data_IF_758050588722
#
_entry.id   IF_758050588722
#
_cell.length_a   1.000
_cell.length_b   1.000
_cell.length_c   1.000
_cell.angle_alpha   90.00
_cell.angle_beta   90.00
_cell.angle_gamma   90.00
#
_symmetry.space_group_name_H-M   'P 1'
#
loop_
_entity.id
_entity.type
_entity.pdbx_description
1 polymer ?
#
# COMPACT_ATOMS: atom_id res chain seq x y z
N UNK A 1 -34.30 54.09 -43.34
CA UNK A 1 -32.85 54.31 -43.42
C UNK A 1 -32.60 54.25 -41.53
N UNK A 2 -31.64 53.27 -41.08
CA UNK A 2 -31.45 52.98 -39.19
C UNK A 2 -31.94 54.34 -38.38
N UNK A 3 -31.64 53.75 -37.02
CA UNK A 3 -31.05 52.60 -36.51
C UNK A 3 -31.82 52.58 -34.85
N UNK A 4 -32.11 51.56 -34.24
CA UNK A 4 -32.41 51.25 -32.83
C UNK A 4 -30.67 51.53 -32.26
N UNK A 5 -30.96 51.81 -30.20
CA UNK A 5 -32.13 51.42 -29.39
C UNK A 5 -31.60 51.70 -28.31
N UNK A 6 -32.10 52.03 -27.22
CA UNK A 6 -31.78 51.33 -25.86
C UNK A 6 -30.66 51.66 -24.98
N UNK A 7 -31.02 51.73 -23.83
CA UNK A 7 -30.86 52.15 -22.15
C UNK A 7 -30.24 50.76 -22.07
N UNK A 8 -29.28 51.01 -20.91
CA UNK A 8 -28.51 50.24 -20.12
C UNK A 8 -28.13 50.32 -18.94
N UNK A 9 -28.79 49.45 -17.77
CA UNK A 9 -28.74 49.82 -16.57
C UNK A 9 -27.41 49.50 -16.09
N UNK A 10 -26.77 50.40 -14.83
CA UNK A 10 -26.02 50.33 -13.52
C UNK A 10 -25.99 49.37 -12.84
N UNK A 11 -25.06 48.26 -13.03
CA UNK A 11 -24.97 47.50 -11.87
C UNK A 11 -23.64 47.32 -11.24
N UNK A 12 -24.06 47.23 -9.97
CA UNK A 12 -23.16 47.09 -9.13
C UNK A 12 -22.42 46.01 -8.60
N UNK A 13 -21.14 46.57 -8.71
CA UNK A 13 -20.12 45.20 -8.48
C UNK A 13 -19.85 45.04 -6.92
N UNK A 14 -20.42 43.68 -6.37
CA UNK A 14 -20.06 42.95 -5.11
C UNK A 14 -19.46 42.01 -5.11
N UNK A 15 -17.88 42.65 -4.46
CA UNK A 15 -16.67 41.48 -4.97
C UNK A 15 -17.19 40.78 -3.42
N UNK A 16 -17.36 39.60 -3.46
CA UNK A 16 -17.30 38.78 -2.13
C UNK A 16 -16.02 38.30 -2.46
N UNK A 17 -15.28 38.24 -1.14
CA UNK A 17 -14.13 37.21 -1.30
C UNK A 17 -14.42 36.24 -0.67
N UNK A 18 -14.67 35.25 -1.14
CA UNK A 18 -14.83 33.73 -0.59
C UNK A 18 -13.08 33.16 -0.34
N UNK A 19 -12.78 33.55 0.73
CA UNK A 19 -11.74 32.80 1.05
C UNK A 19 -12.20 31.07 1.40
N UNK A 20 -11.48 30.52 -0.27
CA UNK A 20 -11.50 29.06 -0.48
C UNK A 20 -10.26 28.12 0.82
N UNK A 21 -11.07 28.48 2.39
CA UNK A 21 -10.81 26.76 2.83
C UNK A 21 -10.69 25.71 2.13
N UNK A 22 -9.37 25.52 1.35
CA UNK A 22 -9.26 24.45 1.20
C UNK A 22 -9.51 23.49 2.13
N UNK A 23 -10.46 22.77 2.63
CA UNK A 23 -10.17 21.54 3.29
C UNK A 23 -8.55 21.19 3.10
N UNK A 24 -7.67 21.09 3.99
CA UNK A 24 -6.62 20.07 4.07
C UNK A 24 -7.35 18.38 4.43
N UNK A 25 -7.38 18.13 2.61
CA UNK A 25 -7.58 16.86 3.28
C UNK A 25 -6.36 15.55 3.55
N UNK A 26 -6.67 15.69 5.13
CA UNK A 26 -5.49 14.62 5.73
C UNK A 26 -5.93 13.48 4.45
N UNK A 27 -4.89 13.58 3.54
CA UNK A 27 -4.71 12.34 2.44
C UNK A 27 -4.30 11.27 3.86
N UNK A 28 -5.33 10.33 4.39
CA UNK A 28 -5.14 9.41 5.24
C UNK A 28 -3.69 8.48 4.54
N UNK A 29 -2.88 7.81 4.76
CA UNK A 29 -2.24 6.97 4.81
C UNK A 29 -1.81 6.10 6.20
N UNK A 30 -1.55 4.56 5.31
CA UNK A 30 -1.15 4.01 6.58
C UNK A 30 0.22 4.02 6.90
N UNK A 31 0.59 3.21 7.83
CA UNK A 31 1.27 2.69 7.56
C UNK A 31 1.99 1.44 8.44
N UNK A 32 2.54 0.60 8.22
CA UNK A 32 3.04 -0.84 8.55
C UNK A 32 3.82 -0.81 10.00
N UNK A 33 3.04 -1.75 10.84
CA UNK A 33 4.05 -2.06 12.30
C UNK A 33 4.28 -3.30 11.92
N UNK A 34 6.01 -3.15 12.01
CA UNK A 34 6.84 -4.10 12.09
C UNK A 34 7.12 -4.06 13.42
N UNK A 35 7.28 -5.55 13.79
CA UNK A 35 8.06 -5.95 15.23
C UNK A 35 9.42 -6.77 15.26
N UNK A 36 10.15 -6.71 14.53
CA UNK A 36 11.38 -7.42 14.34
C UNK A 36 12.52 -6.49 15.23
N UNK A 37 12.46 -6.18 16.40
CA UNK A 37 13.24 -4.98 16.85
C UNK A 37 12.88 -5.96 18.02
N UNK A 38 13.91 -6.00 19.28
CA UNK A 38 13.94 -5.88 20.58
C UNK A 38 14.19 -4.80 21.74
N UNK A 39 13.81 -3.53 21.24
CA UNK A 39 13.99 -1.94 21.91
C UNK A 39 12.28 -1.16 21.35
N UNK A 40 11.42 -1.77 20.83
CA UNK A 40 10.37 -1.26 20.13
C UNK A 40 9.39 -0.62 21.48
N UNK A 41 8.72 -0.18 21.28
CA UNK A 41 8.24 0.94 22.38
C UNK A 41 6.88 -0.78 22.67
N UNK A 42 5.84 -0.26 23.26
CA UNK A 42 4.40 -0.95 23.69
C UNK A 42 3.86 -0.91 22.87
N UNK A 43 2.86 -1.77 22.54
CA UNK A 43 1.62 -1.81 21.48
C UNK A 43 0.90 -0.84 21.63
N UNK A 44 0.80 -0.54 22.94
CA UNK A 44 -0.40 0.40 23.30
C UNK A 44 0.21 1.89 23.04
N UNK A 45 1.61 2.30 23.20
CA UNK A 45 2.24 3.36 23.06
C UNK A 45 2.62 3.61 21.42
N UNK A 46 2.97 2.37 20.55
CA UNK A 46 2.49 2.34 19.16
C UNK A 46 1.49 2.90 18.71
N UNK A 47 -0.04 2.78 19.09
CA UNK A 47 -1.10 2.86 19.05
C UNK A 47 -1.73 4.07 19.50
N UNK A 48 -1.26 5.34 20.53
CA UNK A 48 -1.01 6.02 20.69
C UNK A 48 -0.37 7.23 19.49
N UNK A 49 0.91 7.02 19.62
CA UNK A 49 1.74 7.27 18.37
C UNK A 49 0.64 7.51 17.49
N UNK A 50 0.56 6.65 16.71
CA UNK A 50 -0.57 6.60 15.05
C UNK A 50 -1.71 7.49 15.62
N UNK A 51 -2.73 7.84 16.83
CA UNK A 51 -3.41 8.53 16.89
C UNK A 51 -3.01 9.50 16.82
N UNK A 52 -1.83 9.88 17.40
CA UNK A 52 -1.29 11.47 17.51
C UNK A 52 -0.67 12.12 16.71
N UNK A 53 -0.80 11.10 15.16
CA UNK A 53 -0.26 11.41 14.31
C UNK A 53 -1.62 10.97 12.96
N UNK A 54 -2.59 11.13 13.55
CA UNK A 54 -3.60 11.38 12.49
C UNK A 54 -3.25 9.90 11.67
N UNK A 55 -2.56 8.83 11.89
CA UNK A 55 -2.90 7.97 11.06
C UNK A 55 -3.19 6.85 11.46
N UNK A 56 -4.79 6.48 10.34
CA UNK A 56 -5.61 5.97 10.58
C UNK A 56 -5.61 4.45 9.99
N UNK A 57 -4.96 3.64 9.74
CA UNK A 57 -4.67 2.75 8.99
C UNK A 57 -3.01 2.15 9.25
N UNK A 58 -2.98 0.79 9.85
CA UNK A 58 -1.99 -0.47 10.37
C UNK A 58 -2.06 -1.48 9.65
N UNK A 59 -0.77 -1.69 9.12
CA UNK A 59 -0.51 -3.03 8.65
C UNK A 59 0.46 -4.17 9.71
N UNK A 60 -0.07 -5.25 10.01
CA UNK A 60 1.01 -5.92 10.73
C UNK A 60 1.04 -7.06 9.74
N UNK A 61 2.18 -7.89 10.65
CA UNK A 61 2.49 -9.17 9.22
C UNK A 61 1.84 -10.34 10.13
N UNK A 62 1.77 -10.79 11.14
CA UNK A 62 0.62 -11.94 11.55
C UNK A 62 0.28 -11.53 13.13
N UNK A 63 -0.98 -12.41 13.30
CA UNK A 63 -1.50 -11.93 14.62
C UNK A 63 -0.40 -11.82 15.53
N UNK A 64 -1.06 -10.49 16.94
CA UNK A 64 -0.23 -10.49 18.21
C UNK A 64 -1.25 -10.31 18.91
N UNK A 65 -1.92 -10.91 20.04
CA UNK A 65 -2.54 -10.66 20.95
C UNK A 65 -3.01 -9.15 21.35
N UNK A 66 -1.55 -8.85 22.05
CA UNK A 66 -0.96 -7.72 22.46
C UNK A 66 -1.53 -6.67 21.68
N UNK A 67 -0.96 -6.01 20.51
CA UNK A 67 -1.42 -5.24 19.38
C UNK A 67 -2.71 -5.06 18.91
N UNK A 68 -3.37 -6.21 18.80
CA UNK A 68 -5.16 -6.93 19.14
C UNK A 68 -5.72 -6.15 19.90
N UNK A 69 -5.50 -6.25 21.13
CA UNK A 69 -5.75 -6.03 23.00
C UNK A 69 -5.52 -4.23 22.64
N UNK A 70 -4.42 -3.71 21.88
CA UNK A 70 -3.88 -2.63 22.22
C UNK A 70 -4.84 -1.69 21.30
N UNK A 71 -5.20 -1.73 20.01
CA UNK A 71 -6.06 -1.75 18.89
C UNK A 71 -7.70 -1.23 19.11
N UNK A 72 -8.09 -2.32 20.37
CA UNK A 72 -9.68 -2.02 20.63
C UNK A 72 -10.37 -1.12 20.95
N UNK A 73 -11.17 -0.13 20.04
CA UNK A 73 -11.55 0.68 20.36
C UNK A 73 -10.65 2.51 20.13
N UNK A 74 -9.82 1.65 19.16
CA UNK A 74 -8.77 3.25 18.58
C UNK A 74 -9.03 3.58 17.45
N UNK A 75 -10.21 2.81 16.50
CA UNK A 75 -10.77 2.97 15.48
C UNK A 75 -9.55 2.81 13.85
N UNK A 76 -8.05 2.92 14.59
CA UNK A 76 -7.45 2.31 13.62
C UNK A 76 -8.05 1.20 12.15
N UNK A 77 -7.82 1.23 11.08
CA UNK A 77 -8.20 0.59 10.27
C UNK A 77 -6.82 -0.64 10.20
N UNK A 78 -7.32 -2.30 10.70
CA UNK A 78 -6.05 -3.09 10.45
C UNK A 78 -6.36 -3.95 9.37
N UNK A 79 -4.89 -3.69 8.55
CA UNK A 79 -4.50 -4.79 7.47
C UNK A 79 -3.94 -6.24 8.59
N UNK A 80 -3.99 -7.54 8.74
CA UNK A 80 -3.52 -8.58 9.18
C UNK A 80 -2.93 -9.52 8.45
N UNK A 81 -1.94 -9.80 8.45
CA UNK A 81 -0.96 -10.46 7.94
C UNK A 81 -1.00 -12.35 8.14
N UNK A 82 -1.45 -13.44 7.43
CA UNK A 82 -1.43 -14.37 7.35
C UNK A 82 0.27 -15.17 7.13
N UNK A 83 1.10 -15.13 7.68
CA UNK A 83 2.62 -15.90 7.71
C UNK A 83 2.21 -16.68 6.50
N UNK A 84 3.64 -16.89 5.87
CA UNK A 84 3.66 -17.58 4.51
C UNK A 84 3.50 -19.47 5.01
N UNK A 85 4.02 -19.57 6.45
CA UNK A 85 3.99 -20.79 7.05
C UNK A 85 2.78 -21.76 7.20
N UNK A 86 1.99 -20.74 7.36
CA UNK A 86 0.91 -20.58 7.36
C UNK A 86 -0.28 -21.44 6.09
N UNK A 87 0.43 -21.06 4.89
CA UNK A 87 -0.01 -20.86 3.62
C UNK A 87 -0.68 -22.74 3.27
N UNK A 88 0.25 -23.96 3.55
CA UNK A 88 -0.13 -25.11 2.96
C UNK A 88 -1.27 -25.47 4.16
N UNK A 89 -0.94 -25.45 5.52
CA UNK A 89 -2.38 -26.02 6.84
C UNK A 89 -3.58 -25.78 5.66
N UNK A 90 -3.45 -23.85 5.85
CA UNK A 90 -4.71 -23.60 5.53
C UNK A 90 -5.42 -23.54 3.93
N UNK A 91 -4.61 -24.16 3.16
CA UNK A 91 -5.52 -24.97 1.98
C UNK A 91 -5.68 -26.10 1.74
N UNK A 92 -5.49 -26.87 2.90
CA UNK A 92 -5.74 -28.29 3.23
C UNK A 92 -6.78 -28.27 4.01
N UNK A 93 -7.14 -27.62 4.95
CA UNK A 93 -8.02 -28.03 5.77
C UNK A 93 -8.48 -26.26 6.73
N UNK A 94 -10.37 -26.22 5.93
CA UNK A 94 -10.89 -25.35 6.80
C UNK A 94 -11.05 -25.27 7.62
N UNK A 95 -10.63 -26.23 8.69
CA UNK A 95 -10.72 -26.58 10.11
C UNK A 95 -9.83 -25.70 11.19
N UNK A 96 -8.66 -25.79 10.23
CA UNK A 96 -7.10 -24.66 10.82
C UNK A 96 -7.65 -23.18 10.85
N UNK A 97 -8.54 -23.27 9.18
CA UNK A 97 -8.78 -21.50 8.89
C UNK A 97 -9.75 -20.81 10.09
N UNK A 98 -10.78 -21.71 9.97
CA UNK A 98 -11.86 -21.48 10.98
C UNK A 98 -11.37 -21.55 12.95
N UNK A 99 -10.40 -22.08 13.13
CA UNK A 99 -9.85 -21.77 14.40
C UNK A 99 -9.23 -20.33 14.57
N UNK A 100 -8.25 -20.30 13.06
CA UNK A 100 -7.10 -19.05 13.35
C UNK A 100 -8.48 -18.00 13.36
N UNK A 101 -9.40 -18.14 12.85
CA UNK A 101 -10.53 -16.40 12.52
C UNK A 101 -11.35 -16.27 14.22
N UNK A 102 -11.07 -17.48 14.75
CA UNK A 102 -11.89 -17.73 16.04
C UNK A 102 -10.90 -16.96 16.93
N UNK A 103 -9.46 -17.13 16.63
CA UNK A 103 -8.88 -17.06 17.66
C UNK A 103 -7.77 -15.69 17.39
N UNK A 104 -7.64 -15.70 16.37
CA UNK A 104 -7.34 -13.78 15.91
C UNK A 104 -8.43 -12.73 15.48
N UNK A 105 -9.25 -13.01 14.85
CA UNK A 105 -10.64 -12.09 14.83
C UNK A 105 -11.75 -11.91 15.96
N UNK A 106 -12.44 -13.03 15.70
CA UNK A 106 -13.66 -12.81 16.50
C UNK A 106 -13.71 -12.70 18.07
N UNK A 107 -12.83 -13.24 19.02
CA UNK A 107 -12.08 -12.62 20.18
C UNK A 107 -11.94 -10.80 20.20
N UNK A 108 -11.56 -10.13 19.45
CA UNK A 108 -11.27 -9.23 19.18
C UNK A 108 -12.55 -7.93 18.29
N UNK A 109 -13.47 -7.91 18.63
CA UNK A 109 -14.52 -7.47 18.62
C UNK A 109 -14.43 -5.61 18.27
N UNK A 110 -13.82 -5.47 19.16
CA UNK A 110 -13.45 -4.11 18.76
C UNK A 110 -12.62 -3.32 17.83
N UNK A 111 -11.61 -4.32 17.52
CA UNK A 111 -10.93 -4.03 16.19
C UNK A 111 -11.34 -4.13 15.02
N UNK A 112 -11.17 -2.71 14.51
CA UNK A 112 -11.28 -2.40 12.91
C UNK A 112 -10.56 -3.19 12.21
N UNK A 113 -11.13 -4.66 11.63
CA UNK A 113 -10.43 -5.20 10.78
C UNK A 113 -10.83 -5.00 9.47
N UNK A 114 -10.63 -4.67 8.66
CA UNK A 114 -10.30 -4.07 6.86
C UNK A 114 -9.53 -5.06 5.48
N UNK A 115 -8.72 -5.83 6.31
CA UNK A 115 -8.33 -6.92 5.14
C UNK A 115 -7.81 -7.77 6.07
N UNK A 116 -7.66 -9.53 5.52
CA UNK A 116 -6.86 -10.60 5.99
C UNK A 116 -5.94 -10.26 4.44
N UNK A 117 -4.43 -10.09 4.75
CA UNK A 117 -3.54 -10.45 3.70
C UNK A 117 -2.89 -12.00 3.92
N UNK A 118 -3.29 -13.12 3.18
CA UNK A 118 -3.06 -14.32 3.21
C UNK A 118 -2.12 -14.41 2.61
N UNK A 119 -1.09 -14.50 2.82
CA UNK A 119 0.67 -14.52 2.48
C UNK A 119 1.03 -13.05 2.11
N UNK A 120 2.59 -13.35 2.32
CA UNK A 120 3.17 -12.12 1.96
C UNK A 120 4.43 -12.27 0.73
N UNK A 121 4.37 -11.54 -0.30
CA UNK A 121 5.59 -11.91 -1.62
C UNK A 121 6.48 -13.67 -1.21
N UNK A 122 4.85 -14.33 -1.50
CA UNK A 122 5.01 -15.78 -1.08
C UNK A 122 5.98 -16.18 -2.41
N UNK A 123 6.93 -16.80 -2.05
CA UNK A 123 7.90 -17.49 -3.51
C UNK A 123 7.76 -18.88 -3.89
N UNK A 124 7.67 -19.43 -4.79
CA UNK A 124 7.37 -20.32 -6.08
C UNK A 124 7.31 -21.63 -5.33
N UNK A 125 7.93 -22.31 -4.31
CA UNK A 125 6.97 -23.28 -3.54
C UNK A 125 5.83 -23.52 -2.90
N UNK A 126 4.84 -22.34 -2.52
CA UNK A 126 4.10 -21.85 -1.81
C UNK A 126 3.24 -21.22 -2.57
N UNK A 127 3.40 -20.83 -3.95
CA UNK A 127 2.38 -19.79 -4.37
C UNK A 127 1.07 -20.81 -4.73
N UNK A 128 1.00 -21.90 -5.06
CA UNK A 128 -0.39 -22.99 -5.22
C UNK A 128 -1.13 -23.20 -3.65
N UNK A 129 -0.65 -22.55 -3.07
CA UNK A 129 -1.39 -22.95 -1.18
C UNK A 129 -2.07 -21.17 -1.11
N UNK A 130 -1.54 -20.48 -1.91
CA UNK A 130 -2.33 -19.29 -1.80
C UNK A 130 -3.86 -18.57 -1.98
N UNK A 131 -4.17 -19.57 -3.13
CA UNK A 131 -5.76 -19.05 -3.83
C UNK A 131 -6.68 -20.22 -2.72
N UNK A 132 -6.28 -21.45 -2.70
CA UNK A 132 -6.77 -22.50 -1.52
C UNK A 132 -6.86 -21.87 -0.22
N UNK A 133 -6.10 -21.33 0.33
CA UNK A 133 -6.16 -20.48 1.23
C UNK A 133 -6.80 -19.06 1.28
N UNK A 134 -6.92 -18.60 0.63
CA UNK A 134 -7.75 -17.27 0.74
C UNK A 134 -9.35 -18.06 0.11
N UNK A 135 -9.73 -18.86 -0.23
CA UNK A 135 -10.92 -19.34 -0.48
C UNK A 135 -11.32 -19.90 1.18
N UNK A 136 -10.67 -20.56 1.78
CA UNK A 136 -10.79 -21.00 2.62
C UNK A 136 -11.17 -19.98 4.14
N UNK A 137 -10.35 -19.16 3.68
CA UNK A 137 -10.28 -17.90 4.79
C UNK A 137 -11.82 -16.56 4.27
N UNK A 138 -11.81 -16.70 3.02
CA UNK A 138 -13.18 -15.82 2.98
C UNK A 138 -14.12 -16.83 3.15
N UNK A 139 -14.33 -17.82 3.21
CA UNK A 139 -15.36 -19.08 3.95
C UNK A 139 -15.48 -19.55 5.33
N UNK A 140 -14.32 -18.63 5.88
CA UNK A 140 -14.82 -18.95 7.45
C UNK A 140 -14.63 -17.80 8.00
N UNK A 141 -14.55 -16.45 7.31
CA UNK A 141 -15.31 -14.86 7.75
C UNK A 141 -16.38 -15.00 7.33
N UNK A 142 -16.82 -15.37 6.56
CA UNK A 142 -18.53 -16.01 6.34
C UNK A 142 -19.11 -16.48 7.51
N UNK A 143 -18.89 -17.79 7.38
CA UNK A 143 -19.69 -18.65 8.66
C UNK A 143 -19.19 -17.93 9.69
N UNK A 144 -18.48 -16.99 10.52
CA UNK A 144 -18.11 -16.16 11.52
C UNK A 144 -18.89 -15.16 11.32
N UNK A 145 -19.43 -14.55 10.47
CA UNK A 145 -20.70 -13.39 10.27
C UNK A 145 -19.65 -11.98 9.94
N UNK A 146 -18.69 -11.88 9.54
CA UNK A 146 -17.69 -11.47 9.03
C UNK A 146 -17.31 -11.08 7.56
N UNK A 147 -18.29 -11.11 6.84
CA UNK A 147 -17.78 -10.54 5.74
C UNK A 147 -17.77 -9.58 4.95
N UNK A 148 -17.46 -8.61 5.57
CA UNK A 148 -17.06 -7.13 5.55
C UNK A 148 -15.41 -7.11 5.43
N UNK A 149 -14.83 -7.96 6.33
CA UNK A 149 -13.69 -8.20 6.06
C UNK A 149 -13.08 -8.84 4.99
N UNK A 150 -12.13 -8.30 3.88
CA UNK A 150 -11.35 -8.27 2.52
C UNK A 150 -10.90 -9.07 2.84
N UNK A 151 -10.65 -10.37 2.03
CA UNK A 151 -9.44 -11.20 2.15
C UNK A 151 -8.21 -10.82 0.75
N UNK A 152 -7.12 -10.66 0.76
CA UNK A 152 -6.33 -10.31 -0.30
C UNK A 152 -5.18 -11.04 -0.21
N UNK A 153 -3.65 -10.91 -0.87
CA UNK A 153 -3.04 -11.39 -1.03
C UNK A 153 -1.65 -10.13 -1.02
N UNK A 154 -0.60 -10.02 -0.55
CA UNK A 154 0.64 -9.18 -0.42
C UNK A 154 1.48 -9.57 -1.59
N UNK A 155 1.60 -9.20 -2.38
CA UNK A 155 2.39 -9.88 -3.81
C UNK A 155 4.28 -8.18 -4.02
N UNK A 156 5.20 -8.85 -4.12
CA UNK A 156 6.34 -8.20 -4.42
C UNK A 156 6.17 -7.51 -5.82
N UNK A 157 6.57 -6.28 -6.82
CA UNK A 157 7.03 -5.81 -7.54
C UNK A 157 7.64 -6.67 -8.06
N UNK A 158 8.87 -7.61 -7.71
CA UNK A 158 9.38 -8.34 -7.78
C UNK A 158 9.64 -9.60 -7.76
N UNK A 159 10.05 -10.56 -9.65
CA UNK A 159 9.27 -11.50 -9.78
C UNK A 159 7.89 -11.55 -9.95
N UNK A 160 6.81 -10.86 -9.69
CA UNK A 160 5.57 -11.04 -10.68
C UNK A 160 5.06 -9.70 -11.32
N UNK A 161 5.81 -9.01 -11.60
CA UNK A 161 5.93 -8.19 -12.62
C UNK A 161 6.72 -8.45 -13.99
N UNK A 162 6.47 -8.36 -15.33
CA UNK A 162 7.32 -7.96 -16.33
C UNK A 162 6.09 -6.77 -16.90
N UNK A 163 7.08 -6.42 -18.10
CA UNK A 163 6.68 -5.70 -19.49
C UNK A 163 7.08 -4.16 -18.75
N UNK A 164 7.60 -3.33 -19.63
CA UNK A 164 7.22 -2.18 -20.13
C UNK A 164 7.45 -1.35 -21.69
N UNK A 165 6.71 -0.37 -21.44
CA UNK A 165 6.41 0.71 -20.41
C UNK A 165 5.01 0.11 -19.88
N UNK A 166 4.55 0.76 -19.01
CA UNK A 166 3.65 0.16 -18.46
C UNK A 166 2.27 0.02 -18.92
N UNK A 167 1.97 0.02 -19.92
CA UNK A 167 0.73 -0.29 -20.54
C UNK A 167 1.30 -1.81 -21.05
N UNK A 168 2.43 -2.42 -21.39
CA UNK A 168 2.77 -3.75 -21.63
C UNK A 168 2.65 -4.38 -20.42
N UNK A 169 2.52 -3.98 -19.58
CA UNK A 169 2.20 -4.80 -18.08
C UNK A 169 1.81 -5.74 -17.96
N UNK A 170 2.48 -7.15 -17.42
CA UNK A 170 1.93 -8.39 -17.77
C UNK A 170 2.65 -8.95 -15.88
N UNK A 171 1.78 -10.09 -15.60
CA UNK A 171 2.27 -10.97 -14.57
C UNK A 171 3.52 -11.83 -15.40
N UNK A 172 4.61 -11.68 -14.71
CA UNK A 172 5.79 -12.84 -15.16
C UNK A 172 5.43 -14.23 -15.93
N UNK A 173 6.29 -14.48 -16.73
CA UNK A 173 5.82 -15.99 -17.21
C UNK A 173 5.90 -16.99 -15.49
N UNK A 174 6.78 -16.75 -14.63
CA UNK A 174 6.61 -17.63 -13.42
C UNK A 174 5.89 -17.34 -12.53
N UNK A 175 4.84 -15.82 -12.70
CA UNK A 175 3.93 -15.78 -11.32
C UNK A 175 2.64 -16.11 -12.48
N UNK A 176 2.31 -15.59 -13.77
CA UNK A 176 1.27 -16.16 -14.51
C UNK A 176 0.34 -17.32 -14.03
N UNK A 177 0.85 -18.28 -13.82
CA UNK A 177 0.35 -19.80 -13.58
C UNK A 177 -0.97 -19.52 -12.23
N UNK A 178 0.12 -18.84 -11.19
CA UNK A 178 -1.03 -18.51 -9.89
C UNK A 178 -1.59 -17.23 -9.76
N UNK A 179 -1.27 -16.14 -10.25
CA UNK A 179 -1.00 -14.69 -10.42
C UNK A 179 -2.91 -14.63 -11.17
N UNK A 180 -2.82 -15.03 -12.30
CA UNK A 180 -3.92 -15.24 -13.60
C UNK A 180 -5.62 -15.80 -12.43
N UNK A 181 -5.35 -16.77 -11.75
CA UNK A 181 -6.56 -17.15 -11.01
C UNK A 181 -6.73 -16.90 -9.58
N UNK A 182 -5.45 -16.15 -9.21
CA UNK A 182 -5.94 -15.15 -7.71
C UNK A 182 -6.18 -13.60 -7.93
N UNK A 183 -6.10 -12.99 -9.95
CA UNK A 183 -6.67 -11.52 -9.92
C UNK A 183 -8.27 -12.16 -10.39
N UNK A 184 -8.54 -12.98 -10.85
CA UNK A 184 -9.98 -13.58 -11.35
C UNK A 184 -10.90 -13.86 -10.16
N UNK A 185 -10.12 -14.72 -8.61
CA UNK A 185 -11.02 -14.56 -7.35
C UNK A 185 -11.01 -13.37 -6.91
N UNK A 186 -10.16 -12.37 -6.87
CA UNK A 186 -10.22 -10.81 -6.40
C UNK A 186 -11.30 -10.20 -6.82
N UNK A 187 -10.99 -10.38 -8.29
CA UNK A 187 -12.21 -10.05 -8.96
C UNK A 187 -13.26 -10.58 -8.63
N UNK A 188 -13.82 -11.70 -8.36
CA UNK A 188 -15.33 -12.27 -7.86
C UNK A 188 -15.58 -11.57 -6.29
N UNK A 189 -14.83 -11.77 -5.71
CA UNK A 189 -14.97 -11.01 -4.10
C UNK A 189 -14.90 -9.69 -4.33
N UNK A 190 -14.85 -9.03 -4.69
CA UNK A 190 -14.26 -7.39 -4.74
C UNK A 190 -13.49 -7.06 -3.78
N UNK A 191 -12.32 -7.63 -3.91
CA UNK A 191 -11.58 -7.43 -3.10
C UNK A 191 -10.14 -6.80 -3.77
N UNK A 192 -8.92 -5.95 -3.09
CA UNK A 192 -8.02 -5.47 -3.59
C UNK A 192 -6.77 -6.37 -4.24
N UNK A 193 -6.24 -6.34 -5.14
CA UNK A 193 -4.63 -7.05 -4.85
C UNK A 193 -3.78 -5.63 -3.98
N UNK A 194 -3.14 -6.25 -3.15
CA UNK A 194 -1.94 -5.77 -2.38
C UNK A 194 -0.52 -5.93 -2.84
N UNK A 195 -0.36 -4.74 -3.56
CA UNK A 195 1.34 -4.93 -3.92
C UNK A 195 2.31 -4.03 -2.93
N UNK A 196 3.32 -4.75 -2.72
CA UNK A 196 4.53 -4.07 -1.88
C UNK A 196 5.11 -3.40 -3.50
N UNK A 197 5.95 -2.10 -3.21
CA UNK A 197 6.05 -0.96 -4.41
C UNK A 197 7.39 -0.25 -3.99
N UNK A 198 8.21 -0.57 -4.14
CA UNK A 198 9.59 -0.14 -4.21
C UNK A 198 9.97 0.71 -5.04
N UNK A 199 10.22 1.92 -5.54
CA UNK A 199 10.71 2.84 -6.56
C UNK A 199 12.49 2.36 -6.00
N UNK A 200 12.36 2.30 -4.50
CA UNK A 200 14.40 2.13 -3.86
C UNK A 200 14.72 1.09 -4.26
N UNK A 201 14.28 -0.10 -4.61
CA UNK A 201 14.68 -1.65 -5.07
C UNK A 201 14.88 -1.59 -6.82
N UNK A 202 13.83 -0.46 -7.54
CA UNK A 202 13.76 -0.67 -8.59
C UNK A 202 15.08 0.18 -9.16
N UNK A 203 15.25 1.61 -8.41
CA UNK A 203 16.54 2.40 -8.89
C UNK A 203 17.78 1.80 -8.47
N UNK A 204 17.78 1.05 -7.29
CA UNK A 204 19.15 0.43 -7.37
C UNK A 204 19.51 -0.33 -7.29
N UNK A 205 18.54 -1.46 -7.72
CA UNK A 205 18.71 -3.15 -9.05
C UNK A 205 18.66 -2.35 -10.20
N UNK A 206 18.23 -1.63 -10.75
CA UNK A 206 18.07 -1.17 -12.50
C UNK A 206 17.29 -2.14 -12.72
N UNK A 207 15.74 -2.42 -12.08
CA UNK A 207 15.27 -3.42 -12.61
C UNK A 207 14.23 -3.33 -13.93
N UNK A 208 14.26 -2.07 -14.20
CA UNK A 208 13.61 -1.47 -15.16
C UNK A 208 14.53 -0.80 -16.48
N UNK A 209 15.18 -1.08 -16.71
CA UNK A 209 16.34 -1.23 -17.85
C UNK A 209 16.62 0.27 -18.06
N UNK A 210 17.46 0.65 -17.89
CA UNK A 210 18.50 1.75 -17.73
C UNK A 210 17.80 3.03 -17.40
N UNK A 211 16.90 3.43 -16.29
CA UNK A 211 16.64 4.98 -16.12
C UNK A 211 17.30 4.43 -14.54
N UNK A 212 18.37 5.44 -14.68
CA UNK A 212 19.25 5.45 -14.14
C UNK A 212 18.95 7.05 -13.10
N UNK A 213 17.87 7.24 -12.75
CA UNK A 213 17.24 8.69 -11.78
C UNK A 213 16.94 8.58 -11.31
N UNK A 214 17.85 8.70 -10.13
CA UNK A 214 16.76 8.86 -8.70
C UNK A 214 15.97 10.30 -8.54
N UNK A 215 15.75 11.06 -9.43
CA UNK A 215 14.45 12.09 -9.30
C UNK A 215 13.40 11.48 -9.98
N UNK A 216 13.47 10.48 -10.61
CA UNK A 216 12.05 9.40 -10.83
C UNK A 216 11.69 8.57 -9.95
N UNK A 217 12.43 8.44 -8.94
CA UNK A 217 12.55 7.29 -7.94
C UNK A 217 12.12 8.26 -6.86
N UNK A 218 12.30 9.52 -6.23
CA UNK A 218 11.91 10.26 -5.67
C UNK A 218 10.83 11.68 -5.50
N UNK A 219 10.36 11.19 -6.91
CA UNK A 219 9.08 11.99 -7.32
C UNK A 219 9.34 13.57 -7.72
N UNK A 220 10.83 13.83 -8.06
CA UNK A 220 11.42 14.87 -8.05
C UNK A 220 11.80 15.29 -9.33
N UNK A 221 11.79 14.44 -10.35
CA UNK A 221 11.84 14.70 -11.96
C UNK A 221 10.93 16.01 -12.37
N UNK A 222 11.98 16.87 -13.06
CA UNK A 222 11.00 18.01 -13.45
C UNK A 222 10.08 18.02 -14.72
N UNK A 223 9.79 16.76 -15.66
CA UNK A 223 8.96 16.14 -16.14
C UNK A 223 8.31 14.73 -16.14
N UNK A 224 8.24 14.80 -17.66
CA UNK A 224 8.15 13.02 -18.29
C UNK A 224 9.12 12.44 -18.39
N UNK A 225 9.29 11.50 -17.73
CA UNK A 225 10.57 10.29 -18.31
C UNK A 225 10.17 9.37 -18.55
N UNK A 226 9.09 8.63 -18.62
CA UNK A 226 8.14 7.37 -19.61
C UNK A 226 7.33 8.04 -20.01
N UNK A 227 7.04 8.47 -21.31
CA UNK A 227 6.13 8.18 -22.21
C UNK A 227 5.59 7.09 -22.70
N UNK A 228 4.43 7.03 -22.85
CA UNK A 228 3.66 5.76 -22.98
C UNK A 228 2.68 5.30 -23.35
N UNK A 229 1.91 6.12 -24.78
CA UNK A 229 1.08 6.65 -25.30
C UNK A 229 0.80 7.64 -24.79
N UNK A 230 -0.86 7.76 -24.41
CA UNK A 230 -1.47 9.13 -24.20
C UNK A 230 -1.12 9.44 -22.86
N UNK A 231 0.02 8.43 -21.63
CA UNK A 231 0.06 8.34 -20.51
C UNK A 231 1.50 9.16 -20.50
N UNK A 232 2.15 9.90 -19.42
CA UNK A 232 3.28 10.23 -18.95
C UNK A 232 3.04 10.06 -17.43
N UNK A 233 4.55 9.33 -17.05
CA UNK A 233 4.67 9.00 -15.90
C UNK A 233 6.31 10.33 -15.79
N UNK A 234 6.17 10.67 -15.07
CA UNK A 234 6.87 11.50 -14.07
C UNK A 234 7.86 10.97 -12.79
N UNK A 235 7.05 9.87 -11.69
CA UNK A 235 7.89 9.43 -11.22
C UNK A 235 7.62 7.85 -11.37
N UNK A 236 8.34 7.06 -10.29
CA UNK A 236 8.85 5.25 -11.09
C UNK A 236 7.30 4.97 -9.67
N UNK A 237 6.97 5.48 -9.03
CA UNK A 237 5.43 4.96 -7.98
C UNK A 237 4.64 4.38 -8.79
N UNK A 238 4.21 5.61 -9.61
CA UNK A 238 3.00 5.62 -10.99
C UNK A 238 3.31 4.36 -12.20
N UNK A 239 4.30 4.00 -12.61
CA UNK A 239 4.81 3.50 -13.12
C UNK A 239 4.92 2.30 -13.32
N UNK A 240 5.39 1.83 -11.65
CA UNK A 240 5.18 0.35 -11.10
C UNK A 240 3.85 -0.01 -10.73
N UNK A 241 2.97 1.11 -10.74
CA UNK A 241 1.76 0.94 -9.86
C UNK A 241 0.70 0.66 -11.40
N UNK A 242 0.75 1.44 -12.51
CA UNK A 242 -0.04 1.04 -13.61
C UNK A 242 1.06 0.08 -14.36
N UNK A 243 1.91 -0.82 -13.97
CA UNK A 243 2.35 -1.91 -14.81
C UNK A 243 1.17 -2.82 -13.89
N UNK A 244 1.14 -2.91 -12.63
CA UNK A 244 0.33 -4.03 -12.16
C UNK A 244 -1.18 -3.83 -12.49
N UNK A 245 -1.44 -3.13 -12.65
CA UNK A 245 -3.30 -2.44 -13.80
C UNK A 245 -2.95 -3.07 -15.03
N UNK A 246 -2.24 -2.76 -15.72
CA UNK A 246 -1.70 -3.57 -16.81
C UNK A 246 -1.95 -4.99 -17.35
N UNK A 247 -1.09 -5.53 -15.76
CA UNK A 247 -0.88 -6.91 -15.56
C UNK A 247 -2.30 -7.49 -15.47
N UNK A 248 -3.08 -6.70 -14.54
CA UNK A 248 -4.65 -7.70 -13.97
C UNK A 248 -5.72 -7.02 -14.98
N UNK A 249 -5.34 -5.76 -15.84
CA UNK A 249 -5.81 -6.20 -16.98
C UNK A 249 -5.43 -7.14 -18.32
N UNK A 250 -4.59 -7.44 -18.24
CA UNK A 250 -3.99 -8.59 -19.28
C UNK A 250 -4.25 -10.05 -18.87
N UNK A 251 -4.93 -10.41 -17.66
CA UNK A 251 -5.39 -11.45 -16.97
C UNK A 251 -6.73 -11.40 -16.97
N UNK A 252 -7.44 -10.42 -17.57
CA UNK A 252 -9.26 -10.63 -17.74
C UNK A 252 -9.60 -9.91 -16.24
N UNK A 253 -9.07 -9.02 -15.21
CA UNK A 253 -9.10 -9.02 -14.28
C UNK A 253 -9.08 -7.21 -13.89
N UNK A 254 -9.00 -6.55 -14.90
CA UNK A 254 -9.25 -5.27 -14.96
C UNK A 254 -9.97 -4.26 -14.10
N UNK A 255 -11.30 -5.09 -13.16
CA UNK A 255 -11.84 -4.61 -12.19
C UNK A 255 -10.97 -4.32 -10.97
N UNK A 256 -9.94 -4.98 -10.92
CA UNK A 256 -9.30 -5.36 -9.55
C UNK A 256 -8.79 -4.11 -8.97
N UNK A 257 -9.16 -3.10 -7.84
CA UNK A 257 -8.18 -2.29 -7.49
C UNK A 257 -7.24 -3.05 -6.92
N UNK A 258 -5.89 -1.57 -6.75
CA UNK A 258 -4.65 -2.03 -6.00
C UNK A 258 -4.55 -1.48 -4.54
N UNK A 259 -4.22 -1.98 -3.46
CA UNK A 259 -3.45 -1.08 -2.65
C UNK A 259 -1.97 -1.52 -2.39
N UNK A 260 -1.78 -0.17 -1.92
CA UNK A 260 -0.07 -0.29 -2.18
C UNK A 260 -0.02 -0.78 -1.06
N UNK A 261 0.38 -1.88 -0.21
CA UNK A 261 0.49 -2.45 1.16
C UNK A 261 1.64 -2.34 1.85
N UNK A 262 3.31 -2.22 1.08
CA UNK A 262 4.43 -1.40 1.33
C UNK A 262 4.68 -0.54 0.44
N UNK A 263 5.56 0.61 0.56
CA UNK A 263 5.91 1.20 0.15
C UNK A 263 6.71 2.46 0.91
N UNK A 264 8.28 2.26 0.55
CA UNK A 264 9.32 3.26 1.84
C UNK A 264 10.26 3.68 1.12
N UNK A 265 11.56 4.15 1.68
CA UNK A 265 13.07 4.65 1.66
C UNK A 265 14.01 4.27 2.36
N UNK A 266 15.42 3.95 2.69
CA UNK A 266 15.99 3.28 3.58
C UNK A 266 16.59 4.60 4.00
N UNK A 267 16.54 5.43 5.77
CA UNK A 267 17.41 6.35 6.21
C UNK A 267 18.92 5.71 5.98
N UNK A 268 19.57 4.77 5.84
CA UNK A 268 20.99 4.61 5.77
C UNK A 268 21.04 3.15 5.77
N UNK A 269 22.29 2.68 5.11
CA UNK A 269 22.53 1.39 5.09
C UNK A 269 23.16 1.23 3.73
N UNK A 270 22.96 1.70 3.08
CA UNK A 270 23.24 1.46 1.24
C UNK A 270 23.25 2.32 -0.02
N UNK A 271 23.36 1.97 -0.81
CA UNK A 271 23.30 3.16 -1.70
C UNK A 271 22.08 3.93 -1.90
N UNK A 272 22.46 5.49 -1.87
CA UNK A 272 20.60 6.62 -2.01
C UNK A 272 20.32 6.18 -0.88
N UNK A 273 20.72 5.18 0.41
CA UNK A 273 20.10 5.35 1.38
C UNK A 273 20.18 6.72 2.57
N UNK A 274 19.73 7.51 2.58
CA UNK A 274 20.21 8.91 3.58
C UNK A 274 18.72 9.14 4.42
N UNK A 275 18.73 9.98 5.15
CA UNK A 275 17.62 10.82 6.05
C UNK A 275 16.88 11.40 4.84
N UNK A 276 17.93 12.27 3.74
CA UNK A 276 16.97 13.37 3.27
C UNK A 276 16.50 12.69 1.93
N UNK A 277 16.93 11.79 1.79
CA UNK A 277 16.04 10.66 0.86
C UNK A 277 14.81 10.12 0.90
N UNK A 278 14.89 9.61 2.19
CA UNK A 278 14.12 8.93 2.77
C UNK A 278 13.19 10.16 3.06
N UNK A 279 13.42 11.11 3.66
CA UNK A 279 12.39 12.23 4.20
C UNK A 279 11.61 12.75 2.70
N UNK A 280 12.09 12.86 1.45
CA UNK A 280 12.11 13.54 0.39
C UNK A 280 10.91 12.26 -0.66
N UNK A 281 10.98 10.64 -0.63
CA UNK A 281 10.13 10.24 -0.96
C UNK A 281 8.82 9.94 -0.47
N UNK A 282 8.88 9.83 1.26
CA UNK A 282 8.16 9.33 1.89
C UNK A 282 7.13 11.15 2.29
N UNK A 283 7.41 11.62 2.51
CA UNK A 283 6.63 13.25 2.18
C UNK A 283 6.05 13.09 0.83
N UNK A 284 6.74 13.06 -0.23
CA UNK A 284 5.93 13.05 -1.65
C UNK A 284 5.65 12.01 -1.59
N UNK A 285 5.44 11.41 -1.22
CA UNK A 285 4.38 9.54 -1.69
C UNK A 285 3.08 9.91 -1.03
N UNK A 286 3.04 10.95 0.28
CA UNK A 286 2.20 10.99 1.28
C UNK A 286 1.09 12.58 0.04
N UNK A 287 1.78 12.80 -0.31
CA UNK A 287 1.69 14.06 -1.03
C UNK A 287 0.67 13.68 -2.34
N UNK A 288 1.30 12.46 -3.07
CA UNK A 288 1.23 12.18 -3.84
C UNK A 288 -0.15 10.97 -4.18
N UNK A 289 -0.36 10.52 -3.47
CA UNK A 289 -1.19 9.20 -3.10
C UNK A 289 -2.61 9.49 -3.22
N UNK A 290 -3.18 10.59 -3.10
CA UNK A 290 -4.63 11.03 -3.49
C UNK A 290 -4.92 11.59 -4.91
N UNK A 291 -3.81 11.56 -5.69
CA UNK A 291 -3.97 11.97 -6.71
C UNK A 291 -4.21 10.68 -7.93
N UNK A 292 -3.54 9.73 -7.63
CA UNK A 292 -3.61 8.24 -8.34
C UNK A 292 -2.44 8.23 -9.47
N UNK A 293 -2.87 7.40 -10.48
CA UNK A 293 -1.79 7.20 -11.32
C UNK A 293 -2.32 7.74 -12.75
N UNK A 294 -1.44 8.08 -13.83
CA UNK A 294 -1.59 8.59 -15.19
C UNK A 294 -3.16 7.65 -15.45
N UNK A 295 -2.89 6.13 -15.33
CA UNK A 295 -3.88 4.95 -16.04
C UNK A 295 -5.62 4.95 -14.70
N UNK A 296 -5.34 5.67 -13.52
CA UNK A 296 -6.09 5.49 -12.82
C UNK A 296 -5.67 6.63 -11.49
N UNK A 297 -6.92 7.63 -12.00
CA UNK A 297 -7.07 8.98 -11.29
C UNK A 297 -7.44 8.56 -9.93
N UNK A 298 -7.42 9.03 -8.94
CA UNK A 298 -8.47 8.86 -7.66
C UNK A 298 -7.52 8.41 -6.61
N UNK A 299 -7.65 8.35 -5.74
CA UNK A 299 -6.69 8.17 -4.23
C UNK A 299 -6.84 6.61 -4.33
N UNK A 300 -4.97 5.96 -3.94
CA UNK A 300 -4.75 4.64 -3.87
C UNK A 300 -4.32 4.61 -2.37
N UNK A 301 -4.79 3.35 -2.11
CA UNK A 301 -4.75 3.55 -0.79
C UNK A 301 -3.19 3.00 -0.43
N UNK A 302 -2.60 3.24 0.23
CA UNK A 302 -1.35 2.99 -0.05
C UNK A 302 -0.73 2.76 1.95
N UNK A 303 0.27 2.31 2.27
CA UNK A 303 1.27 1.83 3.27
C UNK A 303 2.46 1.95 3.15
N UNK A 304 3.26 3.32 3.97
CA UNK A 304 4.45 3.79 4.09
C UNK A 304 5.18 1.81 4.97
N UNK A 305 6.26 1.88 4.49
CA UNK A 305 7.03 0.43 5.64
C UNK A 305 8.32 1.38 5.69
N UNK A 306 8.68 1.83 7.28
CA UNK A 306 7.69 1.27 8.59
C UNK A 306 7.68 2.13 9.30
N UNK A 307 6.67 1.98 10.52
CA UNK A 307 6.94 2.93 11.70
C UNK A 307 8.05 2.76 12.52
N UNK A 308 9.10 1.72 12.56
CA UNK A 308 10.21 2.28 13.17
C UNK A 308 11.33 1.68 12.33
N UNK A 309 12.41 1.79 12.83
CA UNK A 309 13.71 0.95 12.68
C UNK A 309 13.42 -0.36 13.61
N UNK A 310 13.96 -1.19 12.68
CA UNK A 310 13.50 -3.12 13.01
C UNK A 310 15.16 -3.05 13.10
N UNK A 311 15.92 -3.26 14.20
CA UNK A 311 16.95 -3.71 14.77
C UNK A 311 17.35 -5.23 14.38
N UNK A 312 16.26 -6.25 14.27
CA UNK A 312 16.52 -7.68 14.20
C UNK A 312 16.22 -8.29 12.88
N UNK A 313 16.15 -7.35 11.96
CA UNK A 313 15.85 -7.78 10.72
C UNK A 313 16.98 -8.33 9.66
N UNK A 314 16.67 -9.36 9.36
CA UNK A 314 17.74 -10.02 8.16
C UNK A 314 17.95 -9.65 6.76
N UNK A 315 19.70 -10.01 6.48
CA UNK A 315 19.84 -9.64 5.10
C UNK A 315 20.64 -7.98 5.03
N UNK A 316 20.11 -7.24 4.10
CA UNK A 316 20.87 -5.76 3.20
C UNK A 316 20.54 -5.35 4.68
N UNK A 317 21.94 -4.49 5.07
CA UNK A 317 21.71 -3.11 5.92
C UNK A 317 20.67 -2.14 6.33
N UNK A 318 20.04 -1.80 5.44
CA UNK A 318 19.01 -0.77 4.38
C UNK A 318 17.86 -1.54 5.01
N UNK A 319 17.42 -2.78 5.28
CA UNK A 319 16.32 -3.39 6.33
C UNK A 319 16.42 -3.05 7.63
N UNK A 320 17.17 -2.42 7.90
CA UNK A 320 17.13 -1.55 9.82
C UNK A 320 16.89 -0.21 9.70
N UNK A 321 16.30 0.03 8.61
CA UNK A 321 16.15 1.91 8.31
C UNK A 321 15.28 1.83 7.86
N UNK A 322 13.98 1.75 7.44
CA UNK A 322 13.37 2.05 6.84
C UNK A 322 11.54 2.67 7.52
N UNK A 323 12.65 3.08 9.03
CA UNK A 323 11.46 3.15 10.16
C UNK A 323 11.41 4.87 9.93
N UNK A 324 9.89 5.26 10.11
CA UNK A 324 9.73 6.67 9.94
C UNK A 324 9.71 7.05 11.71
N UNK A 325 10.01 6.39 12.29
CA UNK A 325 10.74 7.23 13.89
C UNK A 325 11.77 6.24 14.33
N UNK A 326 12.00 6.18 14.88
CA UNK A 326 13.09 5.54 16.28
C UNK A 326 12.29 4.88 17.30
N UNK A 327 12.82 3.88 17.82
CA UNK A 327 12.83 2.95 18.45
C UNK A 327 11.66 3.78 20.29
N UNK A 328 12.77 5.27 20.28
CA UNK A 328 12.52 5.99 21.36
C UNK A 328 11.41 6.89 21.22
N UNK A 329 10.75 6.75 20.16
CA UNK A 329 9.66 7.71 19.01
C UNK A 329 9.61 8.77 18.57
N UNK A 330 11.18 9.36 18.31
CA UNK A 330 11.82 10.61 18.11
C UNK A 330 11.36 10.05 16.53
N UNK A 331 11.32 10.95 15.76
CA UNK A 331 11.15 10.97 14.28
C UNK A 331 12.73 10.80 13.50
N UNK A 332 12.70 10.01 13.03
CA UNK A 332 13.94 9.46 12.46
C UNK A 332 14.35 10.52 11.34
N UNK A 333 13.22 11.16 10.46
CA UNK A 333 13.59 12.40 9.84
C UNK A 333 12.12 13.31 9.82
N UNK A 334 12.02 14.51 9.73
CA UNK A 334 10.64 14.85 9.63
C UNK A 334 9.67 14.77 8.73
N UNK A 335 8.44 14.51 8.94
CA UNK A 335 7.03 13.87 7.90
C UNK A 335 5.97 14.28 8.52
N UNK A 336 5.22 14.76 8.01
CA UNK A 336 3.76 14.99 7.69
C UNK A 336 3.01 14.06 7.24
N UNK A 337 1.74 13.77 8.15
CA UNK A 337 0.65 13.13 7.38
C UNK A 337 -0.56 13.20 7.44
#
# INVERSE_FOLDING_TARGET
MAKHGVAFILTLALVLGVLAVTPKVVQSIGVCYGVNGNNLPSPSDVVKLYQSKGIDSMRIYFPRSDILQALTGSNIALTMGVANENLSAFASDPSAVANWVKQNVQVYPGVNFRYIAVGNEVESGNTQNVLPAMQNMNSALSAAGLSNIKVSVSVSQKGVLAGYPPSNGMFSPEATSYMTPIAKYLASTGAPLMANVYPYFAYVGNLRAQIDDINYALFTSPGTVVPDGSKAYQNQFDAIVDTFYSALESAGAGSVPIVVSESGWPSAGGTAASASNAQTYNQNLIKHVGQGTPKRAGRIETYIFAMFNENDKRGDETERHFGLFNPDQSPAYTINF
#
